data_IF_092486645117
#
_entry.id   IF_092486645117
#
_cell.length_a   1.000
_cell.length_b   1.000
_cell.length_c   1.000
_cell.angle_alpha   90.00
_cell.angle_beta   90.00
_cell.angle_gamma   90.00
#
_symmetry.space_group_name_H-M   'P 1'
#
loop_
_entity.id
_entity.type
_entity.pdbx_description
1 polymer ?
#
# COMPACT_ATOMS: atom_id res chain seq x y z
N UNK A 1 -0.09 -6.63 23.43
CA UNK A 1 -1.06 -5.39 22.87
C UNK A 1 -1.41 -5.82 22.18
N UNK A 2 -2.94 -5.63 22.06
CA UNK A 2 -4.47 -5.99 20.78
C UNK A 2 -3.98 -5.02 19.85
N UNK A 3 -4.22 -5.42 18.62
CA UNK A 3 -4.69 -4.13 17.07
C UNK A 3 -5.28 -3.49 18.01
N UNK A 4 -6.56 -3.62 18.80
CA UNK A 4 -7.56 -2.01 19.03
C UNK A 4 -6.80 -1.45 19.79
N UNK A 5 -5.11 -1.90 20.26
CA UNK A 5 -4.38 -0.83 21.05
C UNK A 5 -4.07 0.24 19.85
N UNK A 6 -3.97 0.35 18.38
CA UNK A 6 -3.10 0.95 17.53
C UNK A 6 -4.21 2.09 16.93
N UNK A 7 -3.98 3.51 16.66
CA UNK A 7 -4.92 4.20 15.97
C UNK A 7 -5.02 3.91 14.97
N UNK A 8 -6.27 4.00 13.79
CA UNK A 8 -6.30 4.04 12.59
C UNK A 8 -7.12 4.80 11.94
N UNK A 9 -6.63 5.59 10.43
CA UNK A 9 -7.62 6.74 10.15
C UNK A 9 -8.16 5.61 8.75
N UNK A 10 -9.65 5.65 9.00
CA UNK A 10 -10.81 4.72 8.09
C UNK A 10 -10.15 5.38 6.33
N UNK A 11 -9.55 4.81 5.99
CA UNK A 11 -9.35 5.01 4.02
C UNK A 11 -9.96 3.85 3.21
N UNK A 12 -10.69 2.49 4.11
CA UNK A 12 -11.44 1.86 2.72
C UNK A 12 -12.70 2.45 2.89
N UNK A 13 -13.66 1.71 2.05
CA UNK A 13 -14.51 1.56 2.20
C UNK A 13 -15.40 0.67 3.25
N UNK A 14 -14.58 -0.19 3.98
CA UNK A 14 -14.99 -1.21 4.73
C UNK A 14 -14.44 -2.12 4.41
N UNK A 15 -14.54 -3.62 5.02
CA UNK A 15 -14.22 -4.60 4.61
C UNK A 15 -14.33 -5.47 3.22
N UNK A 16 -13.53 -5.38 2.29
CA UNK A 16 -13.12 -5.62 1.15
C UNK A 16 -13.63 -7.02 0.78
N UNK A 17 -14.35 -7.22 -0.58
CA UNK A 17 -15.33 -8.65 -0.50
C UNK A 17 -15.18 -9.41 -0.72
N UNK A 18 -15.25 -10.41 -0.79
CA UNK A 18 -14.48 -11.74 -1.25
C UNK A 18 -15.91 -12.46 -1.85
N UNK A 19 -15.28 -13.30 -3.28
CA UNK A 19 -16.36 -13.72 -4.03
C UNK A 19 -15.78 -15.17 -4.57
N UNK A 20 -16.42 -16.27 -4.91
CA UNK A 20 -16.07 -17.54 -5.84
C UNK A 20 -15.65 -16.55 -6.98
N UNK A 21 -14.67 -17.70 -7.23
CA UNK A 21 -14.57 -17.89 -9.00
C UNK A 21 -14.88 -19.11 -9.78
N UNK A 22 -15.77 -19.27 -9.96
CA UNK A 22 -16.61 -20.51 -10.27
C UNK A 22 -15.85 -21.00 -11.58
N UNK A 23 -15.74 -20.14 -12.41
CA UNK A 23 -15.55 -20.35 -13.58
C UNK A 23 -14.30 -20.74 -14.11
N UNK A 24 -13.10 -20.06 -13.09
CA UNK A 24 -11.44 -20.40 -13.14
C UNK A 24 -11.51 -21.72 -12.54
N UNK A 25 -12.29 -21.68 -11.36
CA UNK A 25 -12.30 -23.32 -10.91
C UNK A 25 -12.39 -24.31 -11.62
N UNK A 26 -13.82 -24.11 -12.48
CA UNK A 26 -14.04 -25.16 -13.60
C UNK A 26 -12.64 -25.17 -14.56
N UNK A 27 -12.49 -24.19 -14.97
CA UNK A 27 -11.59 -24.37 -16.49
C UNK A 27 -10.27 -24.59 -15.71
N UNK A 28 -9.74 -24.91 -14.55
CA UNK A 28 -8.77 -25.75 -13.87
C UNK A 28 -8.84 -27.23 -13.48
N UNK A 29 -10.26 -27.38 -13.30
CA UNK A 29 -10.87 -29.14 -13.41
C UNK A 29 -11.52 -29.18 -12.07
N UNK A 30 -11.80 -28.11 -11.98
CA UNK A 30 -12.87 -28.58 -10.57
C UNK A 30 -12.41 -29.22 -9.29
N UNK A 31 -11.23 -29.36 -8.85
CA UNK A 31 -10.59 -29.92 -7.96
C UNK A 31 -10.51 -28.94 -7.13
N UNK A 32 -10.68 -27.60 -7.22
CA UNK A 32 -10.46 -26.83 -6.30
C UNK A 32 -11.44 -25.30 -5.99
N UNK A 33 -11.71 -25.14 -4.86
CA UNK A 33 -12.82 -23.77 -5.19
C UNK A 33 -11.97 -23.12 -5.01
N UNK A 34 -11.94 -21.97 -5.87
CA UNK A 34 -11.21 -20.39 -5.99
C UNK A 34 -11.83 -19.34 -5.73
N UNK A 35 -11.48 -18.52 -4.87
CA UNK A 35 -12.09 -17.41 -3.94
C UNK A 35 -10.87 -16.23 -4.55
N UNK A 36 -11.48 -14.83 -4.27
CA UNK A 36 -10.82 -13.96 -4.67
C UNK A 36 -11.29 -12.61 -3.85
N UNK A 37 -10.17 -12.14 -2.29
CA UNK A 37 -10.88 -11.27 -1.47
C UNK A 37 -10.02 -9.88 -2.07
N UNK A 38 -11.07 -8.71 -2.76
CA UNK A 38 -11.01 -7.71 -3.32
C UNK A 38 -10.31 -6.59 -2.33
N UNK A 39 -8.94 -6.96 -2.56
CA UNK A 39 -8.32 -5.84 -1.92
C UNK A 39 -8.28 -4.66 -2.97
N UNK A 40 -7.72 -5.04 -4.17
CA UNK A 40 -8.31 -3.95 -5.32
C UNK A 40 -9.38 -2.69 -5.18
N UNK A 41 -10.41 -3.18 -4.62
CA UNK A 41 -11.08 -2.60 -4.51
C UNK A 41 -11.67 -1.96 -3.19
N UNK A 42 -10.94 -1.78 -2.71
CA UNK A 42 -10.93 -1.75 -1.05
C UNK A 42 -11.62 -0.29 -0.68
N UNK A 43 -11.04 0.85 -1.93
CA UNK A 43 -11.07 2.58 -1.26
C UNK A 43 -11.16 3.49 -2.46
N UNK A 44 -11.83 4.50 -2.42
CA UNK A 44 -11.90 5.45 -3.83
C UNK A 44 -10.87 6.44 -3.82
N UNK A 45 -9.89 6.04 -2.70
CA UNK A 45 -8.80 6.97 -2.90
C UNK A 45 -7.00 6.17 -4.23
N UNK A 46 -7.54 6.96 -5.55
CA UNK A 46 -6.75 6.24 -6.59
C UNK A 46 -6.92 4.71 -6.70
N UNK A 47 -7.99 4.22 -7.00
CA UNK A 47 -8.27 2.84 -7.03
C UNK A 47 -8.06 1.87 -5.84
N UNK A 48 -7.49 2.34 -4.99
CA UNK A 48 -7.11 1.65 -3.50
C UNK A 48 -6.03 0.76 -4.21
N UNK A 49 -6.29 -0.36 -2.86
CA UNK A 49 -5.05 -1.20 -2.85
C UNK A 49 -4.41 -1.74 -1.45
N UNK A 50 -3.88 -2.89 -1.41
CA UNK A 50 -3.15 -3.34 -0.01
C UNK A 50 -2.42 -2.16 0.37
N UNK A 51 -1.77 -1.06 -0.40
CA UNK A 51 -0.99 -0.62 0.40
C UNK A 51 -1.83 0.69 1.07
N UNK A 52 -3.58 1.03 0.76
CA UNK A 52 -4.21 1.84 1.47
C UNK A 52 -4.61 1.05 2.62
N UNK A 53 -4.68 -0.43 2.99
CA UNK A 53 -5.05 -0.56 3.98
C UNK A 53 -3.47 -0.75 5.02
N UNK A 54 -2.35 -1.00 4.45
CA UNK A 54 -1.45 -0.82 5.27
C UNK A 54 -1.13 0.85 5.87
N UNK A 55 -1.86 1.58 5.20
CA UNK A 55 -1.45 3.54 5.31
C UNK A 55 -2.52 3.70 6.62
N UNK A 56 -3.71 3.12 6.81
CA UNK A 56 -4.87 3.20 7.93
C UNK A 56 -4.29 3.81 8.96
N UNK A 57 -2.62 2.08 9.28
CA UNK A 57 -2.22 2.74 10.64
C UNK A 57 -1.09 3.97 10.90
N UNK A 58 -0.25 3.97 9.88
CA UNK A 58 0.94 4.65 9.48
C UNK A 58 0.90 6.48 9.97
N UNK A 59 -0.45 6.83 8.86
CA UNK A 59 -0.87 7.81 9.11
C UNK A 59 -1.72 8.08 10.09
N UNK A 60 -1.92 7.35 11.07
CA UNK A 60 -2.85 7.63 12.41
C UNK A 60 -1.74 8.37 13.28
N UNK A 61 -0.05 7.71 12.72
CA UNK A 61 0.91 8.01 13.70
C UNK A 61 1.40 9.21 13.17
N UNK A 62 1.24 9.51 11.65
CA UNK A 62 1.25 11.00 11.03
C UNK A 62 1.10 11.89 11.31
N UNK A 63 -0.12 12.15 11.72
CA UNK A 63 -1.56 12.94 11.91
C UNK A 63 -1.05 13.55 13.34
N UNK A 64 -0.94 11.94 14.25
CA UNK A 64 -0.89 12.50 15.35
C UNK A 64 0.58 13.04 15.68
N UNK A 65 1.54 12.71 15.13
CA UNK A 65 2.79 13.32 15.47
C UNK A 65 2.66 14.86 14.52
N UNK A 66 1.64 15.12 14.35
CA UNK A 66 1.53 16.84 13.25
C UNK A 66 2.73 16.76 11.94
N UNK A 67 2.69 15.71 11.39
CA UNK A 67 3.41 16.12 10.43
C UNK A 67 2.38 16.33 8.95
N UNK A 68 3.47 17.15 8.00
CA UNK A 68 2.19 17.90 7.43
C UNK A 68 2.43 17.21 5.69
N UNK A 69 3.68 16.31 5.54
CA UNK A 69 3.82 15.79 4.37
C UNK A 69 4.03 14.34 4.67
N UNK A 70 3.77 13.49 3.72
CA UNK A 70 4.26 12.07 3.77
C UNK A 70 4.65 12.16 2.62
N UNK A 71 6.14 11.57 2.77
CA UNK A 71 7.33 11.06 2.01
C UNK A 71 7.37 9.68 1.66
N UNK A 72 7.49 9.42 0.25
CA UNK A 72 7.87 7.40 0.26
C UNK A 72 8.32 7.68 -1.34
N UNK A 73 9.16 6.18 -1.32
CA UNK A 73 9.62 5.91 -2.61
C UNK A 73 9.59 4.77 -2.96
N UNK A 74 9.34 4.65 -4.45
CA UNK A 74 9.20 3.30 -5.41
C UNK A 74 9.48 3.53 -6.68
N UNK A 75 9.74 1.94 -7.54
CA UNK A 75 9.70 2.55 -8.83
C UNK A 75 8.81 3.11 -9.46
N UNK A 76 9.07 3.32 -11.13
CA UNK A 76 8.46 4.52 -11.81
C UNK A 76 7.00 4.07 -11.81
N UNK A 77 6.77 2.27 -12.06
CA UNK A 77 5.14 2.58 -11.94
C UNK A 77 4.53 1.33 -10.31
N UNK A 78 5.29 2.43 -9.93
CA UNK A 78 4.74 2.32 -8.03
C UNK A 78 3.49 2.38 -7.59
N UNK A 79 2.66 1.32 -7.70
CA UNK A 79 1.00 1.38 -6.99
C UNK A 79 1.61 1.58 -5.14
N UNK A 80 2.37 1.75 -4.89
CA UNK A 80 2.62 2.63 -3.22
C UNK A 80 2.58 4.16 -3.50
N UNK A 81 3.50 4.60 -4.25
CA UNK A 81 3.78 5.54 -4.32
C UNK A 81 2.45 6.67 -4.79
N UNK A 82 2.07 5.97 -6.05
CA UNK A 82 0.47 6.61 -6.15
C UNK A 82 -0.12 6.43 -5.19
N UNK A 83 -0.43 5.59 -3.96
CA UNK A 83 -1.36 5.04 -2.93
C UNK A 83 -1.06 6.00 -1.73
N UNK A 84 0.41 6.58 -1.41
CA UNK A 84 0.90 7.46 -0.67
C UNK A 84 0.46 9.02 -1.03
N UNK A 85 0.64 9.12 -2.43
CA UNK A 85 0.38 10.39 -2.59
C UNK A 85 -1.91 10.52 -2.94
N UNK A 86 -2.11 9.84 -2.93
CA UNK A 86 -3.86 9.35 -3.08
C UNK A 86 -4.12 9.79 -1.66
N UNK A 87 -3.56 9.11 -0.58
CA UNK A 87 -3.70 9.39 0.75
C UNK A 87 -3.70 10.57 1.50
N UNK A 88 -2.59 10.90 0.98
CA UNK A 88 -1.87 12.61 1.94
C UNK A 88 -2.55 13.34 1.04
N UNK A 89 -2.99 13.63 -0.23
CA UNK A 89 -4.17 14.54 -0.39
C UNK A 89 -5.28 14.21 -0.14
N UNK A 90 -5.63 13.29 0.13
CA UNK A 90 -6.95 12.68 0.86
C UNK A 90 -7.42 13.40 2.07
N UNK A 91 -6.28 13.62 3.11
CA UNK A 91 -6.00 13.82 4.41
C UNK A 91 -5.66 15.32 4.16
N UNK A 92 -5.44 16.05 2.96
CA UNK A 92 -4.86 17.84 2.98
C UNK A 92 -3.38 17.66 3.45
N UNK A 93 -2.36 16.38 3.35
CA UNK A 93 -0.89 17.00 3.25
C UNK A 93 -0.31 17.10 2.00
N UNK A 94 0.85 17.53 2.46
CA UNK A 94 1.18 17.50 1.28
C UNK A 94 2.04 15.73 1.00
N UNK A 95 2.61 15.62 -0.34
CA UNK A 95 3.15 14.65 -0.73
C UNK A 95 4.58 14.72 -1.84
N UNK A 96 5.73 13.53 -1.37
CA UNK A 96 7.22 14.36 -2.27
C UNK A 96 7.37 12.81 -2.05
N UNK A 97 7.32 11.73 -2.94
CA UNK A 97 7.89 10.73 -3.75
C UNK A 97 9.03 10.19 -4.60
N UNK A 98 10.13 9.40 -4.29
CA UNK A 98 10.81 9.40 -5.51
C UNK A 98 10.68 8.06 -6.12
N UNK A 99 10.75 8.38 -6.92
CA UNK A 99 10.46 6.94 -7.90
C UNK A 99 12.11 6.63 -8.85
N UNK A 100 12.27 5.43 -8.81
CA UNK A 100 13.67 4.76 -9.16
C UNK A 100 13.39 4.02 -10.67
N UNK A 101 14.32 3.54 -10.95
CA UNK A 101 14.33 2.39 -12.14
C UNK A 101 14.79 1.18 -11.59
N UNK A 102 13.93 0.88 -10.79
CA UNK A 102 13.84 -0.53 -10.27
C UNK A 102 13.21 -1.53 -11.78
N UNK A 103 12.90 -1.56 -12.81
CA UNK A 103 12.80 -2.75 -14.07
C UNK A 103 13.23 -1.72 -15.11
N UNK A 104 13.96 -2.66 -15.95
CA UNK A 104 14.98 -2.12 -17.26
C UNK A 104 13.72 -2.37 -17.98
N UNK A 105 13.39 -1.22 -18.45
CA UNK A 105 11.64 -1.51 -18.93
C UNK A 105 12.00 -0.34 -20.23
N UNK A 106 12.23 -0.71 -21.50
CA UNK A 106 12.75 0.46 -22.82
C UNK A 106 11.86 1.10 -23.16
N UNK A 107 10.11 0.76 -22.96
CA UNK A 107 9.31 2.08 -23.59
C UNK A 107 9.13 3.45 -23.20
N UNK A 108 8.91 4.37 -23.92
CA UNK A 108 9.38 5.84 -24.18
C UNK A 108 7.58 5.99 -22.93
N UNK A 109 6.94 5.53 -23.21
CA UNK A 109 5.59 5.17 -22.28
C UNK A 109 5.68 5.28 -20.67
N UNK A 110 6.76 4.48 -20.65
CA UNK A 110 6.40 3.72 -18.85
C UNK A 110 6.92 4.75 -17.60
N UNK A 111 7.25 5.69 -17.98
CA UNK A 111 7.78 7.24 -17.02
C UNK A 111 6.04 8.03 -17.19
N UNK A 112 5.24 7.61 -18.44
CA UNK A 112 4.40 8.62 -18.81
C UNK A 112 2.89 8.13 -18.04
N UNK A 113 2.61 7.09 -18.11
CA UNK A 113 1.55 6.48 -18.21
C UNK A 113 1.35 5.79 -17.11
N UNK A 114 -0.26 5.29 -16.28
CA UNK A 114 -0.41 4.35 -15.13
C UNK A 114 -0.28 5.09 -13.94
N UNK A 115 0.60 4.86 -13.46
CA UNK A 115 0.39 5.18 -11.45
C UNK A 115 1.44 6.16 -11.54
N UNK A 116 2.33 6.57 -12.31
CA UNK A 116 3.24 7.77 -12.45
C UNK A 116 2.09 8.95 -12.56
N UNK A 117 1.27 8.49 -13.97
CA UNK A 117 0.63 9.75 -14.06
C UNK A 117 -0.34 10.17 -13.43
N UNK A 118 -0.91 8.78 -12.65
CA UNK A 118 -2.25 9.36 -11.57
C UNK A 118 -1.75 10.04 -10.86
N UNK A 119 -0.55 9.59 -10.10
CA UNK A 119 0.36 10.20 -9.05
C UNK A 119 1.05 11.66 -9.13
N UNK A 120 0.78 11.99 -10.70
CA UNK A 120 1.34 13.93 -10.97
C UNK A 120 0.06 14.55 -11.06
N UNK A 121 -1.46 13.43 -11.66
CA UNK A 121 -2.29 14.05 -11.36
C UNK A 121 -3.31 14.64 -10.03
N UNK A 122 -3.03 13.74 -8.95
CA UNK A 122 -2.92 13.92 -7.52
C UNK A 122 -2.34 14.95 -6.98
N UNK A 123 -1.14 15.65 -7.74
CA UNK A 123 -0.36 16.73 -7.90
C UNK A 123 1.00 16.46 -6.74
N UNK A 124 1.42 15.22 -6.95
CA UNK A 124 2.01 14.53 -6.09
C UNK A 124 3.54 15.38 -6.43
N UNK A 125 4.73 15.75 -5.28
CA UNK A 125 6.24 16.05 -6.08
C UNK A 125 6.71 14.75 -6.20
N UNK A 126 6.97 14.62 -7.37
CA UNK A 126 7.55 12.90 -8.35
C UNK A 126 9.21 13.73 -8.08
N UNK A 127 10.06 13.10 -7.79
CA UNK A 127 11.37 13.15 -7.96
C UNK A 127 12.32 11.81 -8.72
N UNK A 128 12.50 11.97 -9.63
CA UNK A 128 13.02 10.74 -10.64
C UNK A 128 14.14 10.87 -10.39
N UNK A 129 14.32 9.48 -10.05
CA UNK A 129 16.01 9.05 -9.58
C UNK A 129 16.54 7.94 -10.50
N UNK A 130 17.76 7.91 -10.99
CA UNK A 130 18.26 7.61 -11.83
C UNK A 130 18.48 6.19 -11.83
N UNK A 131 19.00 5.94 -10.01
CA UNK A 131 19.33 4.65 -9.31
C UNK A 131 18.46 3.62 -9.95
N UNK A 132 19.11 2.39 -9.53
CA UNK A 132 18.77 0.93 -9.98
C UNK A 132 17.42 0.39 -9.04
N UNK A 133 17.51 -0.84 -9.40
CA UNK A 133 16.54 -1.36 -8.35
C UNK A 133 16.99 -1.12 -6.76
N UNK A 134 16.42 -1.10 -5.70
CA UNK A 134 16.85 -1.29 -4.13
C UNK A 134 15.30 -1.66 -3.63
N UNK A 135 15.26 -2.14 -2.37
CA UNK A 135 13.91 -2.38 -1.36
C UNK A 135 14.50 -1.27 0.00
N UNK A 136 16.15 -1.37 -0.05
CA UNK A 136 16.75 -0.38 0.99
C UNK A 136 16.55 1.04 1.09
N UNK A 137 16.52 1.75 2.15
CA UNK A 137 16.88 2.72 2.45
C UNK A 137 18.22 3.50 1.36
N UNK A 138 17.98 4.65 0.49
CA UNK A 138 18.53 5.49 -0.55
C UNK A 138 18.84 6.62 0.35
N UNK A 139 19.94 7.21 0.02
CA UNK A 139 20.33 9.10 0.21
C UNK A 139 19.18 9.53 -0.80
N UNK A 140 18.44 9.59 -1.96
CA UNK A 140 17.75 10.28 -2.42
C UNK A 140 16.50 10.50 -1.08
N UNK A 141 16.21 9.47 -1.20
CA UNK A 141 14.94 9.19 -0.21
C UNK A 141 15.08 9.83 0.92
N UNK A 142 16.47 9.96 1.75
CA UNK A 142 16.89 10.87 3.00
C UNK A 142 16.82 12.47 2.35
N UNK A 143 17.49 12.78 0.92
CA UNK A 143 16.83 13.80 0.53
C UNK A 143 15.74 14.59 0.06
N UNK A 144 14.80 13.67 0.14
CA UNK A 144 13.32 13.95 -0.30
C UNK A 144 12.74 14.58 0.97
N UNK A 145 13.73 14.15 2.42
CA UNK A 145 12.44 13.96 4.26
C UNK A 145 13.20 15.32 4.87
N UNK A 146 14.84 15.46 4.16
CA UNK A 146 15.14 16.95 4.32
C UNK A 146 14.86 18.38 3.88
N UNK A 147 14.62 17.77 2.53
CA UNK A 147 14.14 19.17 1.72
C UNK A 147 12.61 19.49 2.31
N UNK A 148 11.47 18.66 3.27
CA UNK A 148 10.73 18.87 3.46
C UNK A 148 11.11 19.85 4.62
N UNK A 149 12.22 19.37 5.63
CA UNK A 149 12.24 20.25 6.72
C UNK A 149 13.02 21.06 6.61
N UNK A 150 13.62 21.38 5.10
CA UNK A 150 14.08 23.15 4.78
C UNK A 150 13.12 23.43 4.21
N UNK A 151 11.69 23.44 3.89
CA UNK A 151 11.22 24.29 3.51
C UNK A 151 10.36 24.57 4.54
N UNK A 152 10.92 24.52 5.97
CA UNK A 152 9.66 24.37 7.19
C UNK A 152 8.26 23.54 7.48
N UNK A 153 8.40 22.53 6.72
CA UNK A 153 7.78 21.48 6.94
C UNK A 153 7.83 20.43 7.95
N UNK A 154 7.11 19.34 8.37
CA UNK A 154 7.18 18.06 8.92
C UNK A 154 6.72 16.58 7.93
N UNK A 155 8.06 16.44 7.59
CA UNK A 155 7.75 15.14 6.97
C UNK A 155 7.58 13.53 8.14
N UNK A 156 6.81 12.44 7.09
CA UNK A 156 6.18 11.37 7.79
C UNK A 156 6.79 10.57 6.54
N UNK A 157 8.46 9.01 7.14
CA UNK A 157 8.74 9.05 6.38
C UNK A 157 8.02 7.38 6.34
N UNK A 158 7.85 7.01 5.07
CA UNK A 158 7.35 6.20 4.60
C UNK A 158 7.94 5.11 3.50
N UNK A 159 8.65 3.59 4.03
CA UNK A 159 9.93 3.40 2.94
C UNK A 159 8.64 2.50 2.00
N UNK A 160 9.29 1.59 1.15
CA UNK A 160 8.88 0.96 0.33
C UNK A 160 7.97 0.11 0.33
N UNK A 161 6.90 0.32 0.38
CA UNK A 161 5.80 -0.27 0.02
C UNK A 161 5.24 -0.69 1.68
N UNK A 162 5.61 0.72 2.91
CA UNK A 162 5.34 0.59 4.02
C UNK A 162 5.56 -0.77 4.84
N UNK A 163 6.84 -1.12 4.06
CA UNK A 163 7.20 -2.94 4.29
C UNK A 163 7.72 -2.91 5.73
N UNK A 164 9.22 -2.26 5.43
CA UNK A 164 10.30 -2.31 6.82
C UNK A 164 9.64 -0.60 7.64
N UNK A 165 8.71 -0.53 8.33
CA UNK A 165 8.18 -0.11 9.18
C UNK A 165 7.55 -0.43 10.72
N UNK A 166 8.03 -0.03 11.45
CA UNK A 166 6.87 -0.52 12.93
C UNK A 166 5.85 -1.15 12.59
N UNK A 167 4.99 0.01 11.88
CA UNK A 167 3.56 -0.40 11.87
C UNK A 167 2.77 -0.84 10.42
N UNK A 168 3.88 -1.19 9.71
CA UNK A 168 3.99 -1.54 8.74
C UNK A 168 3.23 -3.33 8.44
N UNK A 169 2.81 -3.96 9.17
CA UNK A 169 2.27 -5.33 9.16
C UNK A 169 0.53 -5.03 9.76
N UNK A 170 0.18 -4.35 10.24
CA UNK A 170 -0.77 -4.03 11.30
C UNK A 170 -2.07 -4.25 10.40
N UNK A 171 -2.49 -3.66 9.25
CA UNK A 171 -3.18 -3.53 8.02
C UNK A 171 -3.60 -4.71 7.99
N UNK A 172 -2.46 -5.61 7.51
CA UNK A 172 -3.20 -7.41 7.50
C UNK A 172 -2.84 -8.36 8.54
N UNK A 173 -2.63 -7.96 9.54
CA UNK A 173 -3.04 -8.98 10.34
C UNK A 173 -4.49 -8.50 11.44
N UNK A 174 -4.87 -7.20 11.14
CA UNK A 174 -6.40 -6.98 11.14
C UNK A 174 -6.85 -7.40 9.83
N UNK A 175 -6.59 -8.24 8.80
CA UNK A 175 -7.28 -8.15 7.69
C UNK A 175 -7.59 -9.84 7.78
N UNK A 176 -6.57 -10.48 8.17
CA UNK A 176 -6.95 -11.88 9.31
C UNK A 176 -8.03 -11.96 9.86
N UNK A 177 -8.89 -10.87 11.04
CA UNK A 177 -9.70 -11.29 11.85
C UNK A 177 -11.06 -10.92 10.76
N UNK A 178 -10.65 -10.00 9.77
CA UNK A 178 -11.76 -9.51 8.83
C UNK A 178 -11.92 -10.63 8.15
N UNK A 179 -11.08 -11.52 7.75
CA UNK A 179 -11.36 -12.57 7.02
C UNK A 179 -12.01 -13.74 7.64
N UNK A 180 -11.68 -14.29 9.30
CA UNK A 180 -12.60 -14.66 9.55
C UNK A 180 -14.34 -14.37 10.11
N UNK A 181 -14.01 -13.33 10.00
CA UNK A 181 -15.64 -12.71 10.07
C UNK A 181 -16.46 -13.22 8.93
N UNK A 182 -15.75 -13.00 7.60
CA UNK A 182 -16.06 -13.19 5.99
C UNK A 182 -16.74 -15.08 5.87
N UNK A 183 -15.63 -16.05 6.43
CA UNK A 183 -15.86 -17.06 6.62
C UNK A 183 -17.00 -17.60 7.13
N UNK A 184 -17.51 -17.07 8.75
CA UNK A 184 -19.11 -17.48 9.21
C UNK A 184 -19.98 -16.81 8.32
N UNK A 185 -20.09 -15.68 7.84
CA UNK A 185 -20.85 -14.88 6.70
C UNK A 185 -21.23 -15.82 5.57
N UNK A 186 -20.36 -16.38 5.13
CA UNK A 186 -20.05 -16.76 4.35
C UNK A 186 -20.12 -18.64 4.17
N UNK A 187 -20.38 -19.27 5.37
CA UNK A 187 -20.27 -20.47 5.81
C UNK A 187 -19.19 -21.29 4.80
N UNK A 188 -18.11 -20.94 4.90
CA UNK A 188 -17.31 -21.45 4.28
C UNK A 188 -15.78 -21.53 4.92
N UNK A 189 -14.66 -22.25 5.01
CA UNK A 189 -13.50 -21.82 5.64
C UNK A 189 -12.42 -22.04 4.44
N UNK A 190 -11.50 -20.63 4.61
CA UNK A 190 -10.41 -21.06 3.07
C UNK A 190 -9.47 -21.87 3.60
N UNK A 191 -8.77 -22.76 3.27
CA UNK A 191 -7.83 -23.52 3.57
C UNK A 191 -6.85 -22.96 3.48
N UNK A 192 -6.58 -22.46 2.58
CA UNK A 192 -5.00 -21.55 1.84
C UNK A 192 -5.48 -20.05 1.35
N UNK A 193 -4.57 -18.95 1.41
CA UNK A 193 -4.41 -17.67 1.34
C UNK A 193 -3.28 -18.02 -0.06
N UNK A 194 -3.25 -17.46 -1.14
CA UNK A 194 -2.15 -17.39 -1.82
C UNK A 194 -2.40 -15.24 -2.14
N UNK A 195 -0.91 -14.97 -2.22
CA UNK A 195 -0.62 -13.75 -1.92
C UNK A 195 0.90 -13.05 -2.40
N UNK A 196 1.12 -12.49 -3.37
CA UNK A 196 2.03 -11.61 -4.06
C UNK A 196 2.79 -11.13 -2.86
N UNK A 197 3.91 -11.61 -3.36
CA UNK A 197 4.98 -10.74 -1.97
C UNK A 197 6.18 -10.33 -2.71
N UNK A 198 6.50 -8.91 -2.46
CA UNK A 198 7.92 -8.28 -2.92
C UNK A 198 8.14 -7.87 -1.50
N UNK A 199 7.75 -6.40 -0.84
CA UNK A 199 8.64 -5.78 0.11
C UNK A 199 8.08 -6.74 1.43
N UNK A 200 7.23 -7.58 1.85
CA UNK A 200 7.06 -8.68 3.08
C UNK A 200 5.48 -8.23 3.76
N UNK A 201 5.53 -6.86 3.70
CA UNK A 201 4.15 -6.50 5.40
C UNK A 201 2.87 -7.19 4.78
N UNK A 202 2.56 -7.21 3.25
CA UNK A 202 1.18 -7.67 3.30
C UNK A 202 1.24 -9.30 3.58
N UNK A 203 2.37 -9.87 3.44
CA UNK A 203 2.33 -11.63 3.95
C UNK A 203 2.58 -11.97 5.47
N UNK A 204 3.74 -10.99 6.18
CA UNK A 204 4.02 -11.08 7.37
C UNK A 204 2.96 -10.38 8.26
N UNK A 205 1.90 -9.56 8.03
CA UNK A 205 0.53 -9.11 8.62
C UNK A 205 -0.31 -10.26 8.62
N UNK A 206 -0.36 -10.95 7.61
CA UNK A 206 -1.47 -12.72 7.40
C UNK A 206 -0.84 -13.27 8.00
N UNK A 207 0.33 -13.58 8.41
CA UNK A 207 1.14 -14.52 9.22
C UNK A 207 1.49 -14.59 10.39
N UNK A 208 1.26 -12.97 11.10
CA UNK A 208 1.20 -12.49 12.17
C UNK A 208 -0.56 -12.70 13.00
N UNK A 209 -1.20 -12.40 11.73
CA UNK A 209 -3.04 -12.32 12.17
C UNK A 209 -3.94 -14.01 12.05
N UNK A 210 -3.46 -14.79 11.29
CA UNK A 210 -3.72 -16.20 11.28
C UNK A 210 -3.32 -16.77 12.18
#
# INVERSE_FOLDING_TARGET
MSLDDFPRVPLLFGPSPIHPLPRLSEALGGGVEIWAKREDCNSGIAFGGNKVRKLEYLVAEALEQGCDTLVSVGGVQSNHTRQVTGVARHLGLGAVTVQEGWVDWPESSYEKVGNIQLTRILGGDIRMDPAGFDIGIRDSWHRALESVEAAGGKPYAIPAGASDHPLGGMGFANWAREVAVQEALHDVFFDHVIVCTVTGSTHAGMIAGF
#
